data_IF_777248647799
#
_entry.id   IF_777248647799
#
_cell.length_a   1.000
_cell.length_b   1.000
_cell.length_c   1.000
_cell.angle_alpha   90.00
_cell.angle_beta   90.00
_cell.angle_gamma   90.00
#
_symmetry.space_group_name_H-M   'P 1'
#
loop_
_entity.id
_entity.type
_entity.pdbx_description
1 polymer ?
#
# COMPACT_ATOMS: atom_id res chain seq x y z
N UNK A 1 7.17 -14.14 28.84
CA UNK A 1 8.25 -14.64 29.16
C UNK A 1 7.95 -15.95 29.35
N UNK A 2 8.70 -17.36 28.27
CA UNK A 2 8.29 -18.66 29.24
C UNK A 2 8.98 -18.78 30.65
N UNK A 3 8.05 -19.37 31.63
CA UNK A 3 8.93 -19.73 33.05
C UNK A 3 10.18 -20.37 32.94
N UNK A 4 10.55 -20.65 33.66
CA UNK A 4 12.40 -21.74 33.59
C UNK A 4 11.64 -23.27 33.35
N UNK A 5 10.85 -23.93 33.70
CA UNK A 5 10.19 -24.72 33.92
C UNK A 5 10.08 -25.59 32.17
N UNK A 6 9.43 -24.27 31.81
CA UNK A 6 8.73 -24.66 30.16
C UNK A 6 9.89 -24.26 29.58
N UNK A 7 10.60 -24.11 30.21
CA UNK A 7 12.24 -24.27 29.05
C UNK A 7 13.18 -25.09 28.84
N UNK A 8 13.26 -25.88 30.12
CA UNK A 8 13.87 -27.30 30.43
C UNK A 8 12.97 -28.02 29.53
N UNK A 9 11.59 -28.45 29.76
CA UNK A 9 10.63 -29.37 28.95
C UNK A 9 11.24 -29.12 27.48
N UNK A 10 10.75 -28.08 27.26
CA UNK A 10 11.50 -27.59 25.43
C UNK A 10 12.53 -28.57 25.21
N UNK A 11 13.55 -27.96 25.71
CA UNK A 11 14.66 -28.52 26.04
C UNK A 11 15.22 -29.91 25.48
N UNK A 12 14.67 -30.80 26.43
CA UNK A 12 14.41 -31.44 27.12
C UNK A 12 13.78 -32.80 25.31
N UNK A 13 12.48 -32.55 24.98
CA UNK A 13 11.54 -32.43 24.31
C UNK A 13 12.63 -32.49 23.06
N UNK A 14 13.80 -31.79 22.57
CA UNK A 14 13.75 -31.31 21.67
C UNK A 14 15.17 -31.88 21.10
N UNK A 15 16.23 -32.01 22.41
CA UNK A 15 17.77 -32.19 22.13
C UNK A 15 17.56 -34.12 22.67
N UNK A 16 16.37 -34.70 23.08
CA UNK A 16 16.50 -35.78 23.36
C UNK A 16 16.99 -35.92 24.81
N UNK A 17 17.41 -34.59 25.67
CA UNK A 17 18.05 -35.25 26.84
C UNK A 17 17.18 -35.42 28.27
N UNK A 18 17.28 -35.56 29.28
CA UNK A 18 16.55 -35.75 30.14
C UNK A 18 16.64 -34.27 30.86
N UNK A 19 15.29 -34.15 31.62
CA UNK A 19 14.94 -32.65 32.40
C UNK A 19 16.13 -32.04 33.36
N UNK A 20 16.74 -33.36 34.10
CA UNK A 20 17.66 -33.32 35.07
C UNK A 20 18.85 -32.80 34.84
N UNK A 21 19.60 -33.19 33.64
CA UNK A 21 20.62 -33.29 33.03
C UNK A 21 20.49 -31.77 32.34
N UNK A 22 19.51 -31.22 31.94
CA UNK A 22 19.48 -29.73 32.03
C UNK A 22 19.48 -28.80 32.83
N UNK A 23 18.67 -29.22 33.60
CA UNK A 23 18.91 -28.54 34.98
C UNK A 23 20.44 -28.36 35.35
N UNK A 24 20.90 -29.40 35.71
CA UNK A 24 22.77 -29.61 35.78
C UNK A 24 23.18 -28.54 35.07
N UNK A 25 23.07 -28.60 33.86
CA UNK A 25 23.59 -27.90 32.47
C UNK A 25 23.56 -26.24 32.74
N UNK A 26 22.67 -25.87 33.35
CA UNK A 26 21.78 -24.51 33.64
C UNK A 26 22.98 -24.09 34.79
N UNK A 27 22.61 -24.98 35.83
CA UNK A 27 23.54 -24.23 36.97
C UNK A 27 25.29 -24.70 36.64
N UNK A 28 25.60 -25.09 36.40
CA UNK A 28 27.25 -25.06 35.43
C UNK A 28 27.48 -24.07 34.73
N UNK A 29 26.39 -23.30 33.85
CA UNK A 29 26.53 -22.28 33.15
C UNK A 29 26.30 -21.06 33.54
N UNK A 30 25.71 -21.07 34.94
CA UNK A 30 25.58 -19.82 35.49
C UNK A 30 26.78 -19.67 36.30
N UNK A 31 27.14 -21.12 37.27
CA UNK A 31 28.11 -20.41 37.30
C UNK A 31 29.98 -20.34 37.21
N UNK A 32 30.01 -20.95 35.70
CA UNK A 32 30.73 -20.60 34.59
C UNK A 32 30.96 -18.80 34.72
N UNK A 33 29.53 -18.30 34.12
CA UNK A 33 29.54 -16.68 34.33
C UNK A 33 29.63 -15.87 35.16
N UNK A 34 30.08 -16.55 36.30
CA UNK A 34 29.96 -15.88 37.70
C UNK A 34 28.54 -15.24 38.21
N UNK A 35 27.43 -16.24 37.89
CA UNK A 35 25.89 -15.04 38.04
C UNK A 35 25.97 -13.97 37.16
N UNK A 36 26.62 -13.86 36.24
CA UNK A 36 26.23 -13.05 35.30
C UNK A 36 24.51 -12.81 34.72
N UNK A 37 24.24 -14.39 34.40
CA UNK A 37 23.14 -14.63 33.99
C UNK A 37 21.84 -15.05 34.76
N UNK A 38 20.88 -14.69 34.40
CA UNK A 38 19.96 -15.25 35.08
C UNK A 38 19.84 -16.73 34.79
N UNK A 39 18.93 -17.34 35.47
CA UNK A 39 18.70 -19.01 35.58
C UNK A 39 17.86 -19.31 34.02
N UNK A 40 17.14 -18.30 34.03
CA UNK A 40 16.43 -18.15 32.40
C UNK A 40 17.91 -17.93 31.38
N UNK A 41 18.23 -17.44 31.42
CA UNK A 41 19.63 -16.70 30.47
C UNK A 41 20.43 -18.09 30.13
N UNK A 42 20.77 -18.67 31.05
CA UNK A 42 21.70 -20.17 31.21
C UNK A 42 21.24 -20.70 30.65
N UNK A 43 19.83 -20.83 30.54
CA UNK A 43 18.43 -22.12 30.00
C UNK A 43 18.73 -21.78 28.42
N UNK A 44 18.87 -20.73 27.65
CA UNK A 44 18.81 -20.35 26.78
C UNK A 44 20.41 -20.70 26.00
N UNK A 45 21.23 -20.27 26.58
CA UNK A 45 22.92 -20.47 25.97
C UNK A 45 22.81 -22.13 25.85
N UNK A 46 22.22 -22.97 26.94
CA UNK A 46 22.27 -24.42 27.12
C UNK A 46 21.53 -25.18 25.84
N UNK A 47 20.56 -24.80 25.87
CA UNK A 47 19.57 -24.59 24.93
C UNK A 47 20.62 -24.92 23.30
N UNK A 48 20.82 -23.61 23.28
CA UNK A 48 21.79 -23.09 21.81
C UNK A 48 23.11 -24.36 21.53
N UNK A 49 23.60 -24.71 23.18
CA UNK A 49 24.85 -25.41 22.46
C UNK A 49 24.23 -26.91 22.51
N UNK A 50 22.73 -27.37 22.77
CA UNK A 50 22.42 -28.74 22.94
C UNK A 50 21.96 -28.35 20.91
N UNK A 51 21.88 -27.52 20.40
CA UNK A 51 21.46 -27.62 18.92
C UNK A 51 19.81 -27.23 19.15
N UNK A 52 19.32 -26.96 20.10
CA UNK A 52 18.09 -26.49 20.38
C UNK A 52 17.54 -25.01 20.15
N UNK A 53 17.29 -24.06 19.38
CA UNK A 53 16.83 -22.83 19.42
C UNK A 53 15.46 -22.47 20.14
N UNK A 54 16.03 -22.33 21.14
CA UNK A 54 14.86 -21.55 22.21
C UNK A 54 14.02 -20.34 21.88
N UNK A 55 15.10 -19.79 21.32
CA UNK A 55 14.73 -18.38 20.50
C UNK A 55 13.91 -19.03 19.58
N UNK A 56 12.79 -19.41 19.76
CA UNK A 56 11.50 -19.16 18.82
C UNK A 56 12.09 -18.48 17.59
N UNK A 57 12.36 -18.53 16.68
CA UNK A 57 12.21 -17.36 15.27
C UNK A 57 11.59 -16.39 15.35
N UNK A 58 11.11 -16.07 16.88
CA UNK A 58 10.90 -14.62 16.48
C UNK A 58 12.04 -13.84 15.90
N UNK A 59 12.42 -13.54 15.11
CA UNK A 59 12.01 -12.61 13.97
C UNK A 59 11.10 -11.45 14.34
N UNK A 60 11.28 -10.85 15.44
CA UNK A 60 10.28 -9.77 15.94
C UNK A 60 9.40 -9.15 15.25
N UNK A 61 8.04 -9.87 14.71
CA UNK A 61 7.40 -9.58 13.76
C UNK A 61 7.07 -8.26 14.26
N UNK A 62 6.83 -7.50 12.86
CA UNK A 62 6.88 -6.41 13.05
C UNK A 62 5.33 -5.71 13.34
N UNK A 63 5.10 -5.40 14.81
CA UNK A 63 3.68 -4.67 14.78
C UNK A 63 2.92 -3.87 14.12
N UNK A 64 1.58 -4.24 13.69
CA UNK A 64 0.76 -3.38 12.47
C UNK A 64 1.20 -2.11 12.32
N UNK A 65 1.22 -1.31 14.46
CA UNK A 65 1.03 0.06 13.87
C UNK A 65 2.76 0.59 13.39
N UNK A 66 3.49 -0.24 13.61
CA UNK A 66 5.02 0.14 13.18
C UNK A 66 5.15 0.23 11.93
N UNK A 67 4.51 -0.27 10.75
CA UNK A 67 4.55 -0.81 9.30
C UNK A 67 4.53 0.98 8.54
N UNK A 68 5.72 0.91 7.95
CA UNK A 68 5.22 2.52 7.47
C UNK A 68 5.75 1.94 5.64
N UNK A 69 5.59 2.82 4.84
CA UNK A 69 5.87 2.89 3.21
C UNK A 69 6.76 2.64 3.40
N UNK A 70 7.64 2.05 2.13
CA UNK A 70 9.16 2.19 1.57
C UNK A 70 9.87 0.68 2.80
N UNK A 71 9.42 0.41 3.63
CA UNK A 71 10.14 -0.83 4.49
C UNK A 71 10.06 -1.55 3.25
N UNK A 72 10.96 -2.65 3.66
CA UNK A 72 11.48 -4.02 2.99
C UNK A 72 11.75 -5.13 4.29
N UNK A 73 11.69 -6.15 3.85
CA UNK A 73 11.73 -7.56 4.15
C UNK A 73 11.26 -7.75 5.97
N UNK A 74 9.85 -6.97 5.69
CA UNK A 74 8.90 -7.03 6.59
C UNK A 74 8.26 -8.14 6.87
N UNK A 75 8.69 -9.00 8.19
CA UNK A 75 8.07 -9.97 8.65
C UNK A 75 6.65 -9.64 9.88
N UNK A 76 5.80 -9.86 9.02
CA UNK A 76 4.40 -9.72 9.89
C UNK A 76 3.45 -10.84 10.21
N UNK A 77 2.99 -10.86 11.69
CA UNK A 77 2.04 -12.24 12.04
C UNK A 77 0.43 -11.29 12.20
N UNK A 78 -0.55 -11.63 11.85
CA UNK A 78 -1.78 -10.88 12.15
C UNK A 78 -3.10 -11.97 11.70
N UNK A 79 -4.38 -12.01 12.57
CA UNK A 79 -4.95 -12.60 12.36
C UNK A 79 -6.31 -12.05 11.01
N UNK A 80 -6.20 -12.99 9.98
CA UNK A 80 -7.10 -12.91 9.17
C UNK A 80 -8.06 -12.38 9.26
N UNK A 81 -8.72 -10.97 9.20
CA UNK A 81 -9.82 -10.41 9.43
C UNK A 81 -10.88 -10.54 8.08
N UNK A 82 -10.19 -10.41 7.10
CA UNK A 82 -11.74 -10.53 5.95
C UNK A 82 -10.94 -11.03 4.43
N UNK A 83 -11.21 -11.67 3.86
CA UNK A 83 -10.65 -12.06 2.52
C UNK A 83 -11.39 -11.13 1.43
N UNK A 84 -11.23 -10.51 0.68
CA UNK A 84 -11.57 -10.29 -0.67
C UNK A 84 -11.66 -10.91 -1.78
N UNK A 85 -13.03 -11.00 -2.41
CA UNK A 85 -12.77 -11.46 -3.85
C UNK A 85 -11.12 -11.63 -4.72
N UNK A 86 -10.86 -12.31 -5.68
CA UNK A 86 -10.04 -11.75 -6.78
C UNK A 86 -11.27 -11.01 -7.66
N UNK A 87 -9.96 -9.78 -7.55
CA UNK A 87 -10.18 -8.71 -8.95
C UNK A 87 -9.75 -9.06 -10.31
N UNK A 88 -10.16 -9.76 -11.42
CA UNK A 88 -8.92 -9.68 -12.48
C UNK A 88 -9.60 -7.97 -13.06
N UNK A 89 -8.19 -7.80 -13.46
CA UNK A 89 -7.95 -6.31 -13.99
C UNK A 89 -7.13 -6.45 -15.59
N UNK A 90 -7.81 -5.96 -16.38
CA UNK A 90 -6.85 -5.40 -17.98
C UNK A 90 -5.98 -4.74 -17.89
N UNK A 91 -4.89 -4.05 -17.56
CA UNK A 91 -3.81 -3.31 -17.70
C UNK A 91 -3.24 -3.68 -19.26
N UNK A 92 -3.46 -2.75 -20.19
CA UNK A 92 -2.25 -2.68 -21.21
C UNK A 92 -2.40 -3.96 -21.96
N UNK A 93 -3.41 -4.67 -22.11
CA UNK A 93 -3.74 -6.03 -23.20
C UNK A 93 -3.06 -7.16 -22.19
N UNK A 94 -2.16 -6.91 -20.90
CA UNK A 94 -2.13 -8.14 -19.66
C UNK A 94 -3.27 -8.10 -19.11
N UNK A 95 -3.62 -9.74 -18.22
CA UNK A 95 -4.61 -9.88 -17.63
C UNK A 95 -3.61 -10.30 -16.26
N UNK A 96 -3.81 -9.06 -15.39
CA UNK A 96 -3.85 -9.10 -14.24
C UNK A 96 -4.35 -9.57 -13.61
N UNK A 97 -4.03 -10.53 -11.77
CA UNK A 97 -5.05 -10.62 -10.68
C UNK A 97 -4.51 -9.84 -9.62
N UNK A 98 -5.57 -9.81 -8.69
CA UNK A 98 -5.04 -8.94 -7.57
C UNK A 98 -6.30 -9.47 -6.75
N UNK A 99 -5.72 -10.23 -5.20
CA UNK A 99 -6.31 -10.71 -3.94
C UNK A 99 -6.27 -9.95 -2.70
N UNK A 100 -7.05 -9.28 -2.31
CA UNK A 100 -6.60 -8.23 -0.94
C UNK A 100 -6.94 -9.08 0.46
N UNK A 101 -6.05 -9.10 1.28
CA UNK A 101 -6.71 -9.67 2.68
C UNK A 101 -6.42 -8.56 3.49
N UNK A 102 -7.60 -8.65 4.71
CA UNK A 102 -6.91 -7.60 5.38
C UNK A 102 -6.28 -8.66 6.96
N UNK A 103 -5.32 -8.13 7.11
CA UNK A 103 -4.70 -9.29 8.75
C UNK A 103 -4.65 -7.54 9.93
N UNK A 104 -4.70 -8.36 10.77
CA UNK A 104 -4.72 -7.54 11.66
C UNK A 104 -4.05 -8.43 13.06
N UNK A 105 -3.26 -6.96 14.25
CA UNK A 105 -2.99 -7.89 14.99
C UNK A 105 -3.22 -6.47 16.74
N UNK A 106 -3.31 -6.99 17.48
CA UNK A 106 -3.58 -6.00 18.65
C UNK A 106 -3.49 -4.36 18.61
N UNK A 107 -2.05 -4.31 17.18
CA UNK A 107 -1.94 -2.65 17.34
C UNK A 107 -2.75 -2.30 15.87
N UNK A 108 -3.67 -2.99 15.43
CA UNK A 108 -4.32 -2.85 13.98
C UNK A 108 -4.21 -3.52 13.18
N UNK A 109 -4.80 -2.90 11.50
CA UNK A 109 -4.81 -3.65 10.40
C UNK A 109 -4.56 -2.94 9.37
N UNK A 110 -4.00 -4.03 8.65
CA UNK A 110 -3.25 -3.92 7.39
C UNK A 110 -3.69 -4.72 6.10
N UNK A 111 -3.84 -4.08 4.72
CA UNK A 111 -3.98 -5.30 3.85
C UNK A 111 -2.97 -4.79 3.36
N UNK A 112 -2.78 -6.77 2.80
CA UNK A 112 -1.82 -7.64 2.33
C UNK A 112 -2.17 -8.22 0.87
N UNK A 113 -1.80 -7.31 -0.15
CA UNK A 113 -2.38 -7.75 -1.48
C UNK A 113 -1.50 -8.86 -2.13
N UNK A 114 -2.44 -9.72 -2.63
CA UNK A 114 -1.15 -10.77 -3.36
C UNK A 114 -1.62 -10.39 -5.18
N UNK A 115 -0.31 -10.86 -5.67
CA UNK A 115 -0.86 -10.33 -7.24
C UNK A 115 -0.48 -11.99 -7.98
N UNK A 116 -1.33 -11.85 -8.89
CA UNK A 116 -1.04 -13.27 -9.58
C UNK A 116 -0.52 -14.32 -9.07
N UNK A 117 0.64 -14.80 -8.98
CA UNK A 117 0.55 -16.54 -9.07
C UNK A 117 0.75 -16.40 -7.26
N UNK A 118 0.49 -15.60 -6.38
CA UNK A 118 0.53 -15.30 -5.16
C UNK A 118 -0.96 -15.68 -4.62
N UNK A 119 -1.58 -15.15 -5.73
CA UNK A 119 -3.26 -16.03 -5.16
C UNK A 119 -3.59 -17.28 -5.55
N UNK A 120 -2.90 -18.08 -6.57
CA UNK A 120 -2.84 -19.70 -6.52
C UNK A 120 -2.37 -20.69 -5.32
N UNK A 121 -1.01 -19.79 -5.19
CA UNK A 121 -0.22 -20.38 -3.72
C UNK A 121 -0.82 -20.23 -2.47
N UNK A 122 -1.55 -18.94 -2.39
CA UNK A 122 -2.54 -18.43 -1.11
C UNK A 122 -3.64 -19.26 -1.21
N UNK A 123 -4.51 -19.20 -2.43
CA UNK A 123 -5.91 -20.23 -2.61
C UNK A 123 -5.98 -21.73 -1.87
N UNK A 124 -4.44 -22.27 -2.10
CA UNK A 124 -3.79 -23.41 -1.73
C UNK A 124 -3.51 -23.64 -0.29
N UNK A 125 -3.65 -23.01 0.28
CA UNK A 125 -3.35 -23.26 1.84
C UNK A 125 -4.91 -23.09 2.74
N UNK A 126 -5.48 -23.21 2.21
CA UNK A 126 -7.29 -23.23 2.68
C UNK A 126 -7.27 -22.25 4.12
N UNK A 127 -6.64 -21.04 4.09
CA UNK A 127 -6.60 -20.35 4.77
C UNK A 127 -7.78 -19.40 4.83
N UNK A 128 -8.73 -19.15 6.34
CA UNK A 128 -10.02 -18.88 6.47
C UNK A 128 -10.13 -17.89 7.12
N UNK A 129 -11.39 -16.79 7.11
CA UNK A 129 -11.58 -15.56 7.92
C UNK A 129 -11.17 -16.18 9.93
N UNK A 130 -10.27 -15.22 10.70
CA UNK A 130 -10.19 -15.88 11.64
C UNK A 130 -8.42 -16.88 12.21
N UNK A 131 -8.36 -17.40 11.04
CA UNK A 131 -7.28 -17.92 10.79
C UNK A 131 -5.70 -17.02 11.37
N UNK A 132 -4.63 -17.66 11.43
CA UNK A 132 -4.03 -16.37 12.17
C UNK A 132 -2.36 -16.79 10.97
N UNK A 133 -2.05 -15.78 10.02
CA UNK A 133 -0.98 -16.06 8.90
C UNK A 133 0.28 -15.46 9.72
N UNK A 134 1.69 -15.39 9.11
CA UNK A 134 2.76 -15.09 9.16
C UNK A 134 2.83 -14.50 7.32
N UNK A 135 3.51 -13.68 7.29
CA UNK A 135 4.01 -13.18 5.87
C UNK A 135 5.39 -12.52 6.37
N UNK A 136 5.92 -13.70 5.15
CA UNK A 136 7.73 -13.49 5.34
C UNK A 136 8.36 -12.84 4.11
N UNK A 137 9.36 -11.59 4.86
CA UNK A 137 9.67 -10.75 3.63
C UNK A 137 9.27 -10.35 2.44
N UNK A 138 8.32 -9.60 3.38
CA UNK A 138 7.47 -8.85 2.33
C UNK A 138 7.75 -7.60 2.00
N UNK A 139 7.25 -6.46 1.20
CA UNK A 139 7.49 -5.07 1.25
C UNK A 139 6.39 -4.25 1.88
N UNK A 140 6.76 -3.32 2.22
CA UNK A 140 5.46 -2.15 2.43
C UNK A 140 5.33 -0.87 0.91
N UNK A 141 3.93 -0.72 0.29
CA UNK A 141 3.92 0.19 -0.74
C UNK A 141 2.58 1.27 -0.52
N UNK A 142 2.54 2.19 -0.73
CA UNK A 142 1.61 3.26 -0.33
C UNK A 142 0.29 2.81 -1.68
N UNK A 143 -0.78 2.18 -1.49
CA UNK A 143 -2.12 2.36 -2.40
C UNK A 143 -2.42 3.19 -3.09
N UNK A 144 -2.75 3.26 -4.03
CA UNK A 144 -3.43 5.02 -4.87
C UNK A 144 -4.11 5.25 -4.04
N UNK A 145 -4.73 5.13 -2.63
CA UNK A 145 -5.10 6.05 -1.36
C UNK A 145 -4.22 6.43 -0.63
N UNK A 146 -2.82 6.08 -0.71
CA UNK A 146 -2.14 6.75 0.40
C UNK A 146 -1.50 5.39 1.44
N UNK A 147 -2.28 4.68 1.24
CA UNK A 147 -2.51 3.58 2.40
C UNK A 147 -1.08 2.61 2.25
N UNK A 148 -1.29 2.05 3.36
CA UNK A 148 0.15 1.06 3.49
C UNK A 148 -0.29 0.01 3.40
N UNK A 149 0.02 -0.82 1.90
CA UNK A 149 -0.39 -1.94 1.62
C UNK A 149 1.13 -3.14 1.91
N UNK A 150 1.41 -4.04 2.24
CA UNK A 150 1.77 -5.24 2.41
C UNK A 150 1.87 -6.13 1.45
N UNK A 151 2.91 -6.84 0.65
CA UNK A 151 3.02 -7.37 -0.80
C UNK A 151 4.16 -8.31 -0.65
N UNK A 152 4.04 -9.50 -1.44
CA UNK A 152 5.34 -10.11 -1.13
C UNK A 152 6.51 -9.94 -2.02
N UNK A 153 7.78 -10.23 -1.68
CA UNK A 153 9.08 -10.13 -2.34
C UNK A 153 9.23 -11.44 -3.17
N UNK A 154 9.50 -11.71 -4.02
CA UNK A 154 10.60 -12.74 -4.90
C UNK A 154 10.20 -14.18 -4.02
N UNK A 155 10.99 -13.48 -2.93
CA UNK A 155 11.33 -14.71 -1.77
C UNK A 155 10.62 -14.57 -0.65
N UNK A 156 9.48 -13.85 -0.82
CA UNK A 156 8.16 -13.93 0.22
C UNK A 156 7.49 -14.83 0.83
N UNK A 157 7.25 -15.05 1.68
CA UNK A 157 5.67 -16.29 1.70
C UNK A 157 4.98 -16.10 3.01
N UNK A 158 4.14 -17.02 2.55
CA UNK A 158 2.98 -17.00 3.36
C UNK A 158 2.65 -18.17 4.17
N UNK A 159 2.63 -18.26 5.53
CA UNK A 159 2.31 -19.20 6.46
C UNK A 159 1.54 -19.14 7.27
N UNK A 160 0.20 -20.32 7.31
CA UNK A 160 -0.52 -20.68 7.95
C UNK A 160 0.01 -21.17 9.75
N UNK A 161 -0.06 -20.37 10.80
CA UNK A 161 0.30 -20.28 11.98
C UNK A 161 -1.00 -20.71 13.07
N UNK A 162 -0.38 -22.69 13.36
CA UNK A 162 -1.36 -23.27 14.29
C UNK A 162 -1.13 -23.01 15.65
N UNK A 163 -2.17 -22.87 16.12
CA UNK A 163 -2.52 -22.79 18.02
C UNK A 163 -2.02 -21.24 18.54
N UNK A 164 -1.72 -20.55 17.31
CA UNK A 164 -1.82 -18.67 17.87
C UNK A 164 -2.94 -18.10 17.81
N UNK A 165 -3.29 -17.81 19.19
CA UNK A 165 -4.24 -16.77 19.57
C UNK A 165 -3.45 -15.13 19.35
N UNK A 166 -4.40 -14.43 17.80
CA UNK A 166 -3.47 -12.72 17.76
C UNK A 166 -5.53 -11.99 17.88
N UNK A 167 -5.31 -11.59 18.94
CA UNK A 167 -6.26 -10.58 19.35
C UNK A 167 -6.38 -9.46 18.27
N UNK A 168 -7.56 -9.26 17.82
CA UNK A 168 -7.71 -8.44 16.47
C UNK A 168 -8.69 -7.12 17.32
N UNK A 169 -8.98 -5.74 17.95
CA UNK A 169 -9.69 -5.35 18.41
C UNK A 169 -11.37 -5.02 17.68
N UNK A 170 -11.90 -4.99 18.18
CA UNK A 170 -13.17 -5.44 17.68
C UNK A 170 -14.23 -4.77 16.46
N UNK A 171 -14.28 -4.68 15.43
CA UNK A 171 -15.04 -4.20 14.45
C UNK A 171 -14.79 -2.59 14.25
N UNK A 172 -14.06 -1.96 15.17
CA UNK A 172 -13.92 -0.74 15.28
C UNK A 172 -12.90 -0.46 14.60
N UNK A 173 -11.74 -0.91 14.40
CA UNK A 173 -9.97 -0.87 13.80
C UNK A 173 -9.86 -1.45 12.77
N UNK A 174 -10.85 -2.45 12.25
CA UNK A 174 -10.73 -3.59 11.01
C UNK A 174 -11.11 -2.57 9.70
N UNK A 175 -11.55 -0.99 10.08
CA UNK A 175 -11.25 0.18 9.09
C UNK A 175 -9.76 0.48 9.20
N UNK A 176 -8.65 -0.01 8.27
CA UNK A 176 -7.54 0.88 8.11
C UNK A 176 -7.96 1.83 7.72
N UNK A 177 -7.65 2.85 8.37
CA UNK A 177 -7.39 4.32 7.64
C UNK A 177 -6.89 4.05 6.77
N UNK A 178 -8.23 3.26 5.31
CA UNK A 178 -7.89 3.72 4.25
C UNK A 178 -8.48 5.27 4.63
N UNK A 179 -7.77 6.44 4.33
CA UNK A 179 -8.20 7.77 4.65
C UNK A 179 -9.13 7.98 4.45
N UNK A 180 -10.60 7.90 4.76
CA UNK A 180 -11.78 8.16 4.57
C UNK A 180 -11.90 9.39 3.96
N UNK A 181 -12.10 9.50 2.43
CA UNK A 181 -11.84 9.86 1.56
C UNK A 181 -12.87 11.63 2.09
N UNK A 182 -12.08 12.21 2.99
CA UNK A 182 -12.35 13.55 3.45
C UNK A 182 -12.85 14.27 2.58
N UNK A 183 -14.15 15.08 2.50
CA UNK A 183 -14.78 15.95 1.67
C UNK A 183 -14.02 16.95 2.35
N UNK A 184 -13.39 17.84 1.97
CA UNK A 184 -12.88 18.66 2.54
C UNK A 184 -12.48 20.07 1.19
N UNK A 185 -12.50 21.49 1.98
CA UNK A 185 -12.32 22.54 0.67
C UNK A 185 -10.66 22.27 0.86
N UNK A 186 -10.10 23.10 -0.30
CA UNK A 186 -8.60 22.98 -0.88
C UNK A 186 -7.78 23.54 0.30
N UNK A 187 -8.25 24.66 0.91
CA UNK A 187 -8.14 25.49 1.90
C UNK A 187 -7.54 24.47 2.92
N UNK A 188 -8.54 23.93 3.24
CA UNK A 188 -7.70 22.79 4.58
C UNK A 188 -7.35 21.54 4.31
N UNK A 189 -6.77 21.16 2.70
CA UNK A 189 -5.69 20.42 2.39
C UNK A 189 -4.32 20.74 3.11
N UNK A 190 -4.09 19.16 3.63
CA UNK A 190 -2.86 19.45 4.22
C UNK A 190 -2.03 17.97 3.61
N UNK A 191 -0.53 18.13 3.53
CA UNK A 191 0.10 16.69 3.14
C UNK A 191 -0.19 15.65 3.43
N UNK A 192 -0.04 14.81 2.82
CA UNK A 192 -0.22 13.46 2.94
C UNK A 192 -1.79 12.81 2.77
N UNK A 193 -2.50 14.00 3.40
CA UNK A 193 -3.93 13.67 3.12
C UNK A 193 -4.42 13.18 1.58
N UNK A 194 -5.47 12.46 1.69
CA UNK A 194 -6.40 11.92 0.59
C UNK A 194 -7.73 12.27 0.90
N UNK A 195 -7.69 13.72 0.24
CA UNK A 195 -9.44 14.47 0.17
C UNK A 195 -10.15 14.31 -1.49
N UNK A 196 -11.26 14.63 -1.26
CA UNK A 196 -12.44 14.66 -2.12
C UNK A 196 -12.83 16.69 -1.98
N UNK A 197 -12.35 16.46 -3.48
CA UNK A 197 -13.46 18.10 -2.88
C UNK A 197 -13.74 18.46 -4.71
N UNK A 198 -14.85 19.02 -4.66
CA UNK A 198 -15.75 19.72 -5.96
C UNK A 198 -15.08 21.26 -6.44
N UNK A 199 -13.92 20.93 -7.30
CA UNK A 199 -13.72 22.20 -8.23
C UNK A 199 -13.82 22.39 -9.47
N UNK A 200 -13.82 23.76 -9.74
CA UNK A 200 -13.72 23.81 -10.94
C UNK A 200 -11.91 23.56 -11.44
N UNK A 201 -11.87 23.48 -12.79
CA UNK A 201 -10.40 23.38 -13.36
C UNK A 201 -10.07 24.72 -14.10
N UNK A 202 -10.01 25.39 -13.64
CA UNK A 202 -9.21 27.03 -14.20
C UNK A 202 -8.45 27.21 -15.03
N UNK A 203 -6.62 26.40 -14.85
CA UNK A 203 -6.64 26.66 -16.06
C UNK A 203 -5.65 24.84 -16.34
N UNK A 204 -5.27 24.53 -17.22
CA UNK A 204 -3.77 23.73 -18.01
C UNK A 204 -3.17 24.42 -18.28
N UNK A 205 -1.89 23.89 -17.67
CA UNK A 205 -0.72 24.36 -18.19
C UNK A 205 -0.13 23.80 -19.32
N UNK A 206 -0.07 24.60 -20.72
CA UNK A 206 0.65 23.84 -21.70
C UNK A 206 1.66 23.86 -21.85
N UNK A 207 2.05 22.11 -21.83
CA UNK A 207 2.73 22.06 -22.16
C UNK A 207 2.97 20.05 -22.47
N UNK A 208 4.33 19.74 -23.46
CA UNK A 208 4.06 18.36 -24.20
C UNK A 208 3.47 17.48 -23.04
N UNK A 209 2.40 16.70 -23.03
CA UNK A 209 2.16 16.03 -21.61
C UNK A 209 2.02 14.69 -21.86
N UNK A 210 2.87 14.25 -23.70
CA UNK A 210 2.94 12.86 -23.62
C UNK A 210 4.44 12.62 -23.04
N UNK A 211 4.78 11.37 -22.32
CA UNK A 211 5.68 11.04 -22.31
C UNK A 211 5.82 9.21 -22.81
N UNK A 212 7.27 9.00 -23.32
CA UNK A 212 7.17 7.48 -24.19
C UNK A 212 7.50 6.17 -22.62
N UNK A 213 6.70 5.35 -23.00
CA UNK A 213 6.49 3.93 -22.13
C UNK A 213 6.29 2.70 -22.84
N UNK A 214 8.03 2.13 -22.29
CA UNK A 214 7.66 0.21 -22.73
C UNK A 214 6.66 -0.23 -22.66
N UNK A 215 6.04 -0.65 -24.23
CA UNK A 215 4.69 -1.78 -24.05
C UNK A 215 4.44 -2.38 -23.07
N UNK A 216 5.79 -3.09 -22.57
CA UNK A 216 5.56 -4.69 -22.22
C UNK A 216 5.51 -4.24 -20.57
N UNK A 217 6.47 -3.11 -20.18
CA UNK A 217 6.55 -3.01 -18.67
C UNK A 217 6.17 -1.46 -18.12
N UNK A 218 5.93 -1.07 -18.90
CA UNK A 218 5.71 0.67 -19.04
C UNK A 218 6.45 1.38 -18.02
N UNK A 219 7.60 0.89 -17.92
CA UNK A 219 9.02 1.50 -17.49
C UNK A 219 9.07 2.80 -18.67
N UNK A 220 9.94 3.93 -18.18
CA UNK A 220 10.46 5.16 -18.64
C UNK A 220 11.54 4.43 -20.22
N UNK A 221 10.75 4.80 -21.49
CA UNK A 221 11.90 4.47 -22.42
C UNK A 221 13.75 5.73 -22.70
N UNK A 222 14.80 4.97 -22.44
CA UNK A 222 15.89 6.10 -22.90
C UNK A 222 15.58 6.30 -24.25
N UNK A 223 16.07 7.36 -25.25
CA UNK A 223 16.33 7.18 -26.87
C UNK A 223 17.61 7.31 -26.58
N UNK A 224 18.11 6.20 -27.57
CA UNK A 224 19.57 5.79 -27.72
C UNK A 224 19.62 5.89 -29.25
N UNK A 225 20.20 6.94 -30.64
CA UNK A 225 19.99 7.04 -31.56
C UNK A 225 18.64 7.35 -31.52
N UNK A 226 18.23 6.40 -32.79
CA UNK A 226 16.96 6.56 -33.36
C UNK A 226 15.94 5.77 -33.26
N UNK A 227 16.34 5.48 -31.84
CA UNK A 227 15.59 3.90 -31.25
C UNK A 227 15.47 4.34 -29.68
N UNK A 228 13.98 3.69 -29.44
CA UNK A 228 13.84 3.62 -28.11
C UNK A 228 13.98 2.46 -27.43
N UNK A 229 14.75 2.27 -26.58
CA UNK A 229 15.38 1.31 -25.23
C UNK A 229 14.68 1.19 -23.79
N UNK A 230 14.48 0.37 -23.48
CA UNK A 230 13.97 -0.54 -22.53
C UNK A 230 14.84 -0.91 -21.50
N UNK A 231 15.14 -0.55 -19.93
CA UNK A 231 16.25 -1.33 -19.53
C UNK A 231 15.99 -2.62 -19.74
N UNK A 232 14.86 -3.08 -19.38
CA UNK A 232 14.52 -4.90 -19.03
C UNK A 232 13.73 -5.72 -20.66
N UNK A 233 13.86 -4.40 -21.45
CA UNK A 233 12.82 -5.13 -22.54
C UNK A 233 14.07 -5.14 -24.16
N UNK A 234 15.07 -3.92 -23.73
CA UNK A 234 15.79 -3.46 -25.00
C UNK A 234 14.75 -2.42 -26.08
N UNK A 235 15.25 -2.75 -27.26
CA UNK A 235 14.82 -2.38 -28.37
C UNK A 235 13.01 -1.76 -28.32
N UNK A 236 12.37 -1.07 -28.30
CA UNK A 236 11.02 -1.45 -28.08
C UNK A 236 10.24 -0.21 -29.27
N UNK A 237 9.34 -0.23 -29.43
CA UNK A 237 8.30 0.44 -30.46
C UNK A 237 7.71 1.37 -28.81
N UNK A 238 7.84 2.75 -28.80
CA UNK A 238 6.97 3.46 -27.41
C UNK A 238 5.68 3.45 -27.69
N UNK A 239 4.61 3.09 -26.63
CA UNK A 239 2.90 3.64 -26.23
C UNK A 239 3.65 5.03 -25.32
N UNK A 240 2.64 5.59 -26.11
CA UNK A 240 2.33 7.01 -25.28
C UNK A 240 1.23 7.08 -23.94
N UNK A 241 1.84 7.91 -23.00
CA UNK A 241 1.23 8.25 -21.72
C UNK A 241 1.01 9.68 -21.44
N UNK A 242 0.11 9.98 -20.60
CA UNK A 242 -0.82 11.58 -20.79
C UNK A 242 -0.35 11.77 -19.33
N UNK A 243 0.79 13.28 -18.60
CA UNK A 243 0.12 13.78 -17.67
C UNK A 243 0.08 14.82 -17.87
N UNK A 244 -1.06 15.48 -17.19
CA UNK A 244 -1.87 16.91 -17.40
C UNK A 244 -1.45 17.53 -15.45
N UNK A 245 -1.33 18.87 -16.01
CA UNK A 245 -1.11 19.23 -14.91
C UNK A 245 -1.95 20.89 -14.97
N UNK A 246 -2.56 21.44 -14.16
CA UNK A 246 -3.90 22.52 -14.01
C UNK A 246 -3.71 23.40 -12.25
N UNK A 247 -4.71 24.63 -12.56
CA UNK A 247 -5.18 25.08 -11.40
C UNK A 247 -6.20 24.52 -11.49
N UNK A 248 -6.85 23.72 -10.15
CA UNK A 248 -8.15 23.72 -9.28
C UNK A 248 -8.78 24.65 -8.68
N UNK A 249 -10.02 25.44 -8.95
CA UNK A 249 -10.44 25.85 -7.09
C UNK A 249 -11.80 25.41 -7.01
N UNK A 250 -11.99 25.49 -5.75
CA UNK A 250 -13.54 25.13 -5.26
C UNK A 250 -13.87 26.30 -4.33
N UNK A 251 -14.03 27.50 -4.40
CA UNK A 251 -13.92 28.92 -3.74
C UNK A 251 -13.42 28.82 -2.52
N UNK A 252 -12.74 27.75 -1.98
CA UNK A 252 -11.95 28.45 -0.69
C UNK A 252 -10.76 28.86 -0.84
N UNK A 253 -9.82 27.85 -1.92
CA UNK A 253 -8.58 28.49 -2.37
C UNK A 253 -8.20 27.92 -3.36
N UNK A 254 -6.84 27.50 -4.46
CA UNK A 254 -6.64 27.27 -5.40
C UNK A 254 -5.55 26.26 -5.20
N UNK A 255 -5.47 25.05 -5.93
CA UNK A 255 -4.43 24.06 -5.79
C UNK A 255 -3.73 23.72 -7.18
N UNK A 256 -2.30 23.82 -7.18
CA UNK A 256 -2.14 22.72 -8.29
C UNK A 256 -2.43 21.00 -8.37
N UNK A 257 -3.10 20.72 -9.77
CA UNK A 257 -3.69 19.38 -9.52
C UNK A 257 -2.79 18.94 -10.93
N UNK A 258 -2.27 17.41 -10.66
CA UNK A 258 -1.76 16.98 -11.81
C UNK A 258 -2.34 15.28 -11.79
N UNK A 259 -2.63 14.95 -12.91
CA UNK A 259 -3.46 14.47 -13.87
C UNK A 259 -2.54 13.09 -14.38
N UNK A 260 -2.39 11.79 -14.06
CA UNK A 260 -1.74 11.11 -14.81
C UNK A 260 -2.55 9.96 -15.30
N UNK A 261 -2.08 9.18 -16.95
CA UNK A 261 -2.53 8.22 -17.25
C UNK A 261 -3.79 8.39 -17.42
N UNK A 262 -4.58 7.30 -17.22
CA UNK A 262 -5.76 7.49 -17.39
C UNK A 262 -6.99 8.22 -16.88
N UNK A 263 -6.50 8.79 -15.48
CA UNK A 263 -7.17 9.93 -14.99
C UNK A 263 -6.87 11.28 -15.57
N UNK A 264 -6.05 11.47 -16.18
CA UNK A 264 -6.35 12.62 -17.52
C UNK A 264 -6.74 12.23 -19.36
N UNK A 265 -6.97 11.07 -19.38
CA UNK A 265 -7.45 10.53 -20.62
C UNK A 265 -9.04 10.80 -20.10
N UNK A 266 -9.67 10.59 -19.10
CA UNK A 266 -11.11 10.80 -18.32
C UNK A 266 -11.54 12.04 -18.34
N UNK A 267 -10.83 13.24 -18.18
CA UNK A 267 -10.68 14.26 -17.78
C UNK A 267 -11.11 14.95 -19.57
N UNK A 268 -9.71 14.30 -19.93
CA UNK A 268 -9.82 15.60 -21.81
C UNK A 268 -10.93 14.20 -22.63
N UNK A 269 -11.73 13.04 -21.84
CA UNK A 269 -12.46 12.05 -22.65
C UNK A 269 -11.95 11.63 -23.66
N UNK A 270 -10.53 11.55 -24.26
CA UNK A 270 -9.77 10.95 -24.96
C UNK A 270 -8.37 10.16 -24.40
N UNK A 271 -8.18 9.75 -25.38
CA UNK A 271 -6.97 8.18 -24.91
C UNK A 271 -5.56 9.66 -25.43
N UNK A 272 -4.57 9.00 -25.11
CA UNK A 272 -3.56 9.36 -25.18
C UNK A 272 -2.51 9.70 -26.95
N UNK A 273 -2.72 7.72 -27.29
CA UNK A 273 -2.04 7.53 -28.17
C UNK A 273 -3.26 8.54 -29.12
N UNK A 274 -4.74 8.47 -29.86
CA UNK A 274 -5.39 9.17 -29.99
C UNK A 274 -4.45 10.76 -30.20
N UNK A 275 -4.48 11.36 -29.12
CA UNK A 275 -4.31 12.80 -29.07
C UNK A 275 -3.13 12.68 -30.15
N UNK A 276 -1.75 12.34 -29.18
CA UNK A 276 -0.50 12.12 -29.86
C UNK A 276 -0.74 12.55 -31.41
N UNK A 277 -1.73 11.74 -31.86
CA UNK A 277 -1.62 10.99 -33.62
C UNK A 277 -2.19 12.29 -33.74
N UNK A 278 -3.29 13.08 -33.23
CA UNK A 278 -3.83 13.47 -33.95
C UNK A 278 -3.13 14.99 -33.81
N UNK A 279 -2.65 15.21 -32.78
CA UNK A 279 -1.73 16.35 -32.69
C UNK A 279 0.01 16.64 -32.66
N UNK A 280 0.35 15.37 -33.92
CA UNK A 280 1.84 15.23 -34.12
C UNK A 280 2.51 16.28 -34.29
N UNK A 281 2.15 17.42 -35.24
CA UNK A 281 2.79 18.49 -35.56
C UNK A 281 2.98 19.96 -34.47
N UNK A 282 1.90 19.81 -34.21
CA UNK A 282 1.73 20.76 -32.86
C UNK A 282 0.78 20.60 -31.72
N UNK A 283 1.70 19.83 -30.69
CA UNK A 283 1.26 19.29 -29.52
C UNK A 283 0.54 20.45 -28.75
N UNK A 284 0.51 21.28 -29.04
CA UNK A 284 0.39 22.26 -27.95
C UNK A 284 -0.93 23.17 -28.21
N UNK A 285 -1.58 22.86 -29.77
CA UNK A 285 -2.46 22.94 -30.13
C UNK A 285 -3.87 22.42 -29.51
N UNK A 286 -3.62 21.19 -28.98
CA UNK A 286 -4.00 20.20 -28.58
C UNK A 286 -5.25 21.20 -26.91
N UNK A 287 -4.39 22.01 -26.45
CA UNK A 287 -5.40 22.91 -25.57
C UNK A 287 -6.40 23.69 -25.80
N UNK A 288 -6.23 24.15 -27.29
CA UNK A 288 -7.09 24.90 -27.61
C UNK A 288 -8.54 24.28 -28.51
N UNK A 289 -7.98 22.95 -28.59
CA UNK A 289 -9.49 22.26 -28.77
C UNK A 289 -10.08 21.08 -27.85
N UNK A 290 -9.56 21.46 -26.66
CA UNK A 290 -10.28 21.01 -25.37
C UNK A 290 -10.77 21.43 -24.85
N UNK A 291 -12.24 21.44 -24.41
CA UNK A 291 -13.36 22.04 -23.76
C UNK A 291 -13.22 21.36 -22.22
N UNK A 292 -12.39 21.49 -21.20
CA UNK A 292 -12.40 21.38 -19.83
C UNK A 292 -12.01 21.97 -19.06
N UNK A 293 -11.28 23.14 -19.57
CA UNK A 293 -11.20 24.37 -18.17
C UNK A 293 -12.64 25.24 -18.28
N UNK A 294 -12.83 25.63 -16.90
CA UNK A 294 -14.18 26.29 -16.41
C UNK A 294 -14.82 25.14 -15.90
N UNK A 295 -14.86 23.84 -16.29
CA UNK A 295 -16.21 22.88 -15.68
C UNK A 295 -15.35 22.05 -14.29
N UNK A 296 -16.90 21.67 -13.58
CA UNK A 296 -16.43 21.16 -12.73
C UNK A 296 -16.27 19.93 -12.20
N UNK A 297 -15.55 19.31 -11.47
CA UNK A 297 -15.52 18.17 -11.32
C UNK A 297 -15.57 17.46 -9.86
N UNK A 298 -15.90 16.46 -9.73
CA UNK A 298 -16.13 15.87 -8.50
C UNK A 298 -14.15 14.77 -8.37
N UNK A 299 -13.27 15.86 -7.87
CA UNK A 299 -11.76 14.92 -7.79
C UNK A 299 -11.55 14.42 -6.49
N UNK A 300 -10.89 13.06 -6.88
CA UNK A 300 -10.09 12.72 -5.28
C UNK A 300 -8.69 12.70 -5.47
N UNK A 301 -7.82 12.47 -4.63
CA UNK A 301 -6.60 12.67 -4.81
C UNK A 301 -5.74 12.95 -3.53
N UNK A 302 -4.28 12.85 -3.63
CA UNK A 302 -3.91 13.01 -2.64
C UNK A 302 -2.92 14.51 -2.23
N UNK A 303 -3.12 15.06 -1.55
CA UNK A 303 -2.45 16.23 -1.08
C UNK A 303 -0.74 16.13 -1.19
N UNK A 304 0.60 16.17 -1.87
CA UNK A 304 1.78 15.71 -1.91
C UNK A 304 2.66 17.07 -2.21
N UNK A 305 3.65 17.45 -1.14
CA UNK A 305 4.52 18.22 -1.19
C UNK A 305 5.45 18.19 -2.55
N UNK A 306 5.45 18.99 -3.53
CA UNK A 306 6.41 19.35 -4.50
C UNK A 306 7.83 20.00 -4.24
N UNK A 307 8.83 19.05 -3.92
CA UNK A 307 10.23 19.46 -3.22
C UNK A 307 10.28 20.62 -5.18
N UNK A 308 10.05 20.40 -6.33
CA UNK A 308 10.52 21.16 -7.29
C UNK A 308 9.89 22.43 -7.07
N UNK A 309 8.62 22.83 -6.73
CA UNK A 309 7.55 24.03 -6.95
C UNK A 309 7.51 24.25 -5.27
N UNK A 310 8.44 23.66 -4.44
CA UNK A 310 7.87 24.39 -2.94
C UNK A 310 6.63 24.42 -2.56
N UNK A 311 5.56 23.71 -3.13
CA UNK A 311 4.29 24.11 -2.69
C UNK A 311 3.57 22.40 -2.44
N UNK A 312 2.23 22.83 -2.24
CA UNK A 312 1.39 21.28 -2.38
C UNK A 312 1.10 21.14 -3.28
N UNK A 313 0.44 20.06 -4.19
CA UNK A 313 0.15 19.61 -5.18
C UNK A 313 -0.95 18.30 -5.06
N UNK A 314 -2.08 18.60 -5.74
CA UNK A 314 -3.37 17.62 -5.22
C UNK A 314 -2.93 16.62 -6.56
N UNK A 315 -2.43 15.28 -6.01
CA UNK A 315 -2.08 14.40 -7.31
C UNK A 315 -3.60 13.71 -7.24
N UNK A 316 -4.55 13.76 -8.33
CA UNK A 316 -5.88 13.62 -8.39
C UNK A 316 -5.31 11.79 -8.89
N UNK A 317 -5.87 11.32 -8.18
CA UNK A 317 -6.43 9.22 -8.43
C UNK A 317 -7.96 9.06 -8.64
N UNK A 318 -8.93 10.17 -9.30
CA UNK A 318 -10.13 9.93 -9.73
C UNK A 318 -10.41 10.92 -10.19
N UNK A 319 -10.99 11.29 -10.95
CA UNK A 319 -12.00 12.37 -11.55
C UNK A 319 -13.59 11.77 -11.88
N UNK A 320 -14.69 12.43 -11.64
CA UNK A 320 -16.23 12.10 -11.85
C UNK A 320 -17.18 13.56 -12.36
N UNK A 321 -18.06 13.22 -12.75
CA UNK A 321 -18.65 14.19 -12.78
C UNK A 321 -19.99 14.45 -11.19
N UNK A 322 -20.01 15.71 -11.62
CA UNK A 322 -20.46 16.09 -10.41
C UNK A 322 -22.04 15.98 -10.58
N UNK A 323 -22.78 15.22 -9.79
CA UNK A 323 -24.37 14.53 -10.00
C UNK A 323 -24.99 16.39 -9.01
N UNK A 324 -25.51 16.95 -9.75
CA UNK A 324 -26.62 18.20 -8.85
C UNK A 324 -27.42 17.75 -8.25
N UNK A 325 -27.95 16.23 -8.77
CA UNK A 325 -29.13 15.82 -7.78
C UNK A 325 -28.61 15.89 -6.04
N UNK A 326 -27.83 14.83 -6.44
CA UNK A 326 -27.10 14.27 -5.30
C UNK A 326 -26.80 15.43 -4.32
N UNK A 327 -25.74 16.13 -4.78
CA UNK A 327 -25.53 17.44 -4.23
C UNK A 327 -26.54 18.16 -3.42
N UNK A 328 -27.48 18.44 -3.97
CA UNK A 328 -28.56 19.43 -3.74
C UNK A 328 -29.54 18.66 -2.74
N UNK A 329 -29.50 17.33 -2.46
CA UNK A 329 -30.00 16.84 -1.14
C UNK A 329 -29.24 16.76 -0.22
N UNK A 330 -28.08 16.41 -0.72
CA UNK A 330 -26.79 16.95 0.57
C UNK A 330 -26.71 17.83 1.38
N UNK A 331 -26.53 19.06 0.43
CA UNK A 331 -26.84 20.31 1.08
C UNK A 331 -28.35 20.57 1.95
N UNK A 332 -29.17 20.38 1.04
CA UNK A 332 -30.50 20.67 1.93
C UNK A 332 -30.11 19.82 3.87
N UNK A 333 -29.75 18.66 3.43
CA UNK A 333 -29.64 17.72 4.82
C UNK A 333 -28.93 18.60 5.58
N UNK A 334 -28.03 19.33 5.05
CA UNK A 334 -27.22 20.14 6.52
C UNK A 334 -27.56 20.70 6.78
N UNK A 335 -28.33 21.73 5.91
CA UNK A 335 -29.42 22.84 6.09
C UNK A 335 -30.21 23.00 7.32
N UNK A 336 -31.21 21.43 6.79
CA UNK A 336 -32.47 21.44 8.10
C UNK A 336 -31.51 20.55 9.33
N UNK A 337 -30.63 20.15 9.31
CA UNK A 337 -29.84 19.70 10.76
C UNK A 337 -28.73 20.75 11.36
N UNK A 338 -28.63 22.22 10.61
CA UNK A 338 -28.42 23.19 11.75
C UNK A 338 -29.56 24.19 12.15
N UNK A 339 -30.90 23.78 11.53
CA UNK A 339 -32.23 24.31 11.93
C UNK A 339 -32.91 24.35 13.16
N UNK A 340 -32.27 23.21 13.37
CA UNK A 340 -33.69 22.71 14.94
C UNK A 340 -32.52 23.33 16.04
N UNK A 341 -31.38 24.40 16.06
CA UNK A 341 -30.77 25.11 17.21
C UNK A 341 -31.89 26.13 17.75
#
# INVERSE_FOLDING_TARGET
MLSIDKIIEEISKKSGQPEQEIKKMIEEKQDELSGLVSPEGAAYIVGNELGVSLLKETARKLKVKNIVSGMRSVDVAGRVVQIFDKRDFEKNGKRGSVKNVIIGDETGTIRFSLWNDDIQVFDGMNINEGDVIEISNGFVREDNRGNCELRLTKTGKVEKLEDIKIEVPESAEIKQDFEKVKNKSVYDFREGEYNQTRASLIQLFKRNPFFEICPQCEGRLEKKADNWTCKDHGAVEPKYRMVLSGIIDDGSGNIRAVFFGDVAERLLGKGAEELKKKFSEDVLSMYENINVVGKEFLMTGRVKFSQFSEKLEFVVNEVGEVDVKKEMNDLLSKFTASGTG
#
